data_IF_489483894320
#
_entry.id   IF_489483894320
#
_cell.length_a   1.000
_cell.length_b   1.000
_cell.length_c   1.000
_cell.angle_alpha   90.00
_cell.angle_beta   90.00
_cell.angle_gamma   90.00
#
_symmetry.space_group_name_H-M   'P 1'
#
loop_
_entity.id
_entity.type
_entity.pdbx_description
1 polymer ?
#
# COMPACT_ATOMS: atom_id res chain seq x y z
N UNK A 1 -9.73 1.06 28.07
CA UNK A 1 -8.33 1.62 27.05
C UNK A 1 -9.53 1.03 25.89
N UNK A 2 -9.58 1.99 25.00
CA UNK A 2 -10.06 1.54 23.76
C UNK A 2 -8.43 1.56 22.42
N UNK A 3 -8.40 0.34 22.38
CA UNK A 3 -7.53 0.22 21.45
C UNK A 3 -7.50 0.81 19.88
N UNK A 4 -7.27 2.03 20.00
CA UNK A 4 -7.11 2.28 18.79
C UNK A 4 -6.62 1.73 17.50
N UNK A 5 -8.32 0.98 16.88
CA UNK A 5 -7.38 0.11 15.61
C UNK A 5 -6.24 0.41 14.97
N UNK A 6 -5.15 -0.05 15.06
CA UNK A 6 -4.16 0.76 13.40
C UNK A 6 -4.35 0.41 12.30
N UNK A 7 -4.43 1.30 11.92
CA UNK A 7 -4.31 1.25 10.16
C UNK A 7 -3.29 0.11 9.96
N UNK A 8 -3.52 -0.95 9.42
CA UNK A 8 -2.82 -2.24 8.42
C UNK A 8 -2.80 -1.94 7.38
N UNK A 9 -1.50 -1.62 6.60
CA UNK A 9 -1.31 -1.61 5.00
C UNK A 9 -0.61 -2.92 4.23
N UNK A 10 -1.28 -3.36 3.57
CA UNK A 10 0.12 -4.73 3.14
C UNK A 10 0.49 -3.84 1.96
N UNK A 11 1.72 -4.04 1.82
CA UNK A 11 2.98 -3.62 0.69
C UNK A 11 2.84 -5.26 -0.23
N UNK A 12 2.33 -4.96 -1.44
CA UNK A 12 2.48 -5.55 -2.91
C UNK A 12 3.54 -5.46 -3.73
N UNK A 13 5.03 -6.09 -2.91
CA UNK A 13 5.72 -5.62 -4.18
C UNK A 13 7.26 -7.05 -4.07
N UNK A 14 8.52 -6.28 -4.34
CA UNK A 14 9.32 -6.81 -4.31
C UNK A 14 10.20 -6.98 -2.76
N UNK A 15 11.02 -7.95 -2.40
CA UNK A 15 11.62 -8.04 -1.15
C UNK A 15 12.58 -6.75 -0.62
N UNK A 16 13.14 -5.72 -1.61
CA UNK A 16 13.47 -4.48 -1.75
C UNK A 16 12.94 -3.12 -1.17
N UNK A 17 11.31 -3.68 -1.33
CA UNK A 17 10.46 -1.99 -1.67
C UNK A 17 10.55 -1.86 -0.21
N UNK A 18 10.60 -2.54 1.06
CA UNK A 18 10.45 -1.61 2.47
C UNK A 18 11.63 -1.95 3.24
N UNK A 19 12.64 -0.54 3.18
CA UNK A 19 13.59 -0.40 4.34
C UNK A 19 13.14 -0.74 5.57
N UNK A 20 13.65 -1.40 6.63
CA UNK A 20 13.45 -1.12 7.86
C UNK A 20 13.48 -0.15 8.64
N UNK A 21 14.16 1.12 8.15
CA UNK A 21 13.61 2.92 8.19
C UNK A 21 12.21 3.28 7.64
N UNK A 22 11.77 3.01 6.46
CA UNK A 22 10.60 3.05 6.22
C UNK A 22 9.72 2.66 7.31
N UNK A 23 9.74 1.14 7.56
CA UNK A 23 9.01 0.47 8.32
C UNK A 23 8.54 1.08 9.46
N UNK A 24 9.79 1.38 10.32
CA UNK A 24 9.91 2.25 11.78
C UNK A 24 9.32 3.99 11.04
N UNK A 25 9.32 4.59 10.46
CA UNK A 25 8.83 5.84 10.10
C UNK A 25 7.30 5.91 10.08
N UNK A 26 6.74 4.42 9.06
CA UNK A 26 5.37 4.65 9.29
C UNK A 26 4.98 4.00 10.74
N UNK A 27 5.40 2.86 11.19
CA UNK A 27 5.23 3.12 12.75
C UNK A 27 5.15 4.07 13.36
N UNK A 28 5.66 4.59 13.83
CA UNK A 28 6.02 6.11 14.24
C UNK A 28 4.67 6.86 13.90
N UNK A 29 4.25 6.46 12.69
CA UNK A 29 3.18 7.64 12.39
C UNK A 29 1.73 6.42 13.15
N UNK A 30 1.57 5.83 13.59
CA UNK A 30 0.66 4.56 13.97
C UNK A 30 0.17 3.93 12.77
N UNK A 31 0.68 3.76 11.91
CA UNK A 31 0.26 2.60 10.72
C UNK A 31 1.02 1.14 10.56
N UNK A 32 0.57 0.36 10.45
CA UNK A 32 1.19 -0.80 10.62
C UNK A 32 1.80 -1.52 9.00
N UNK A 33 2.67 -1.33 8.59
CA UNK A 33 3.07 -2.12 7.11
C UNK A 33 3.36 -3.37 7.12
N UNK A 34 2.85 -4.27 6.58
CA UNK A 34 3.10 -5.57 6.50
C UNK A 34 3.13 -6.15 5.29
N UNK A 35 4.27 -7.04 5.09
CA UNK A 35 4.90 -7.61 3.73
C UNK A 35 6.23 -7.38 3.89
N UNK A 36 6.22 -6.85 2.40
CA UNK A 36 6.33 -7.39 0.93
C UNK A 36 5.87 -8.42 0.98
N UNK A 37 4.66 -8.53 0.31
CA UNK A 37 4.56 -10.07 -0.15
C UNK A 37 4.31 -10.35 -1.65
N UNK A 38 3.98 -11.28 -2.36
CA UNK A 38 4.26 -11.30 -3.71
C UNK A 38 3.07 -11.23 -4.07
N UNK A 39 2.59 -10.85 -5.06
CA UNK A 39 1.08 -10.92 -5.91
C UNK A 39 0.03 -11.77 -5.37
N UNK A 40 0.33 -12.99 -5.47
CA UNK A 40 0.09 -13.97 -5.58
C UNK A 40 -0.72 -13.93 -3.62
N UNK A 41 -0.37 -13.43 -2.79
CA UNK A 41 -0.45 -13.40 -1.35
C UNK A 41 -1.70 -12.55 -1.63
N UNK A 42 -2.89 -11.78 -2.43
CA UNK A 42 -3.85 -11.15 -3.03
C UNK A 42 -5.19 -12.19 -2.86
N UNK A 43 -4.76 -13.64 -3.16
CA UNK A 43 -5.60 -14.59 -3.56
C UNK A 43 -5.92 -15.13 -2.20
N UNK A 44 -5.08 -15.07 -1.04
CA UNK A 44 -5.08 -15.73 0.44
C UNK A 44 -6.41 -15.13 1.10
N UNK A 45 -6.97 -15.75 1.90
CA UNK A 45 -8.25 -15.05 3.03
C UNK A 45 -7.82 -13.98 4.21
N UNK A 46 -6.17 -14.23 3.95
CA UNK A 46 -5.57 -13.50 5.07
C UNK A 46 -5.54 -11.74 3.85
N UNK A 47 -5.80 -11.99 3.52
CA UNK A 47 -5.86 -10.08 2.12
C UNK A 47 -6.82 -9.59 2.95
N UNK A 48 -7.80 -10.03 3.70
CA UNK A 48 -9.01 -9.92 4.20
C UNK A 48 -8.62 -8.69 5.60
N UNK A 49 -7.75 -8.86 6.18
CA UNK A 49 -7.60 -8.58 7.12
C UNK A 49 -6.41 -7.35 7.30
N UNK A 50 -6.24 -6.94 5.93
CA UNK A 50 -5.46 -5.51 6.14
C UNK A 50 -6.18 -4.38 5.49
N UNK A 51 -6.67 -2.69 5.87
CA UNK A 51 -7.33 -1.99 5.62
C UNK A 51 -6.90 -1.39 4.37
N UNK A 52 -5.74 -1.36 3.86
CA UNK A 52 -5.31 -1.05 2.78
C UNK A 52 -4.42 -1.86 2.01
N UNK A 53 -3.95 -1.59 0.32
CA UNK A 53 -2.91 -2.02 -0.03
C UNK A 53 -1.71 -0.89 -1.07
N UNK A 54 -0.41 -1.36 -0.85
CA UNK A 54 0.31 -0.50 -1.44
C UNK A 54 1.44 -1.29 -2.62
N UNK A 55 1.10 -1.07 -3.63
CA UNK A 55 1.75 -1.80 -5.21
C UNK A 55 2.36 -1.55 -5.73
N UNK A 56 3.64 -1.96 -5.97
CA UNK A 56 4.61 -1.92 -6.74
C UNK A 56 4.31 -2.00 -8.01
N UNK A 57 4.40 -0.62 -8.81
CA UNK A 57 4.78 -0.11 -10.14
C UNK A 57 5.07 -1.50 -10.97
N UNK A 58 6.60 -1.58 -10.55
CA UNK A 58 7.02 -2.88 -11.37
C UNK A 58 6.98 -3.79 -11.83
N UNK A 59 5.48 -4.20 -11.62
CA UNK A 59 5.25 -5.98 -11.64
C UNK A 59 4.41 -5.46 -12.99
N UNK A 60 4.14 -6.54 -14.05
CA UNK A 60 3.85 -6.54 -15.21
C UNK A 60 2.40 -6.05 -15.64
N UNK A 61 1.82 -5.75 -16.20
CA UNK A 61 0.39 -5.52 -16.14
C UNK A 61 -0.56 -6.36 -16.28
N UNK A 62 -0.53 -7.22 -16.30
CA UNK A 62 -1.42 -8.60 -16.34
C UNK A 62 -1.38 -8.87 -15.00
N UNK A 63 -0.25 -8.46 -14.51
CA UNK A 63 -0.17 -8.28 -12.66
C UNK A 63 -0.77 -7.63 -12.12
N UNK A 64 -1.13 -6.84 -12.28
CA UNK A 64 -1.16 -5.46 -11.59
C UNK A 64 -2.96 -5.28 -12.05
N UNK A 65 -3.24 -5.52 -12.98
CA UNK A 65 -4.64 -5.68 -13.40
C UNK A 65 -5.70 -6.57 -12.46
N UNK A 66 -5.04 -8.02 -12.43
CA UNK A 66 -5.71 -8.98 -11.42
C UNK A 66 -5.58 -9.06 -10.13
N UNK A 67 -4.49 -7.88 -9.80
CA UNK A 67 -4.30 -7.71 -8.47
C UNK A 67 -5.37 -6.65 -8.04
N UNK A 68 -5.72 -5.61 -9.10
CA UNK A 68 -6.80 -4.69 -8.70
C UNK A 68 -8.40 -4.98 -8.81
N UNK A 69 -8.37 -6.11 -9.52
CA UNK A 69 -9.60 -6.80 -9.97
C UNK A 69 -10.31 -7.30 -8.69
N UNK A 70 -9.22 -7.94 -7.92
CA UNK A 70 -9.29 -8.71 -6.78
C UNK A 70 -9.49 -8.07 -5.41
N UNK A 71 -8.49 -6.89 -5.74
CA UNK A 71 -8.70 -5.59 -4.05
C UNK A 71 -10.13 -5.04 -4.35
N UNK A 72 -10.87 -4.71 -5.31
CA UNK A 72 -12.01 -4.19 -6.06
C UNK A 72 -13.03 -5.42 -5.58
N UNK A 73 -12.66 -5.96 -5.74
CA UNK A 73 -14.11 -7.24 -5.21
C UNK A 73 -14.14 -7.11 -3.99
N UNK A 74 -12.89 -7.25 -2.49
CA UNK A 74 -13.23 -7.11 -1.45
C UNK A 74 -13.26 -5.84 -0.99
N UNK A 75 -13.45 -4.59 -1.89
CA UNK A 75 -13.51 -3.57 -1.32
C UNK A 75 -12.27 -3.01 -0.53
N UNK A 76 -11.39 -3.03 -1.02
CA UNK A 76 -10.27 -3.18 -0.38
C UNK A 76 -9.20 -1.91 -1.30
N UNK A 77 -9.26 -0.52 -0.49
CA UNK A 77 -8.51 0.78 -1.03
C UNK A 77 -6.86 0.18 -1.47
N UNK A 78 -6.56 0.64 -2.39
CA UNK A 78 -5.11 0.61 -2.84
C UNK A 78 -4.28 1.20 -4.02
N UNK A 79 -3.10 1.75 -3.52
CA UNK A 79 -2.38 2.89 -4.30
C UNK A 79 -1.09 2.20 -5.22
N UNK A 80 -0.70 3.00 -6.40
CA UNK A 80 0.42 2.56 -6.71
C UNK A 80 1.65 3.31 -5.68
N UNK A 81 2.87 2.58 -5.80
CA UNK A 81 4.08 3.61 -5.44
C UNK A 81 4.84 3.46 -6.53
N UNK A 82 6.22 4.48 -6.95
CA UNK A 82 7.59 3.86 -7.03
C UNK A 82 8.98 4.45 -6.14
N UNK A 83 9.35 3.37 -6.46
CA UNK A 83 10.53 3.04 -5.77
C UNK A 83 11.32 4.34 -6.02
N UNK A 84 12.34 4.76 -4.99
CA UNK A 84 13.29 6.06 -4.99
C UNK A 84 14.10 5.85 -6.16
N UNK A 85 14.42 4.00 -6.31
CA UNK A 85 16.15 3.71 -7.59
C UNK A 85 15.23 3.86 -8.61
N UNK A 86 13.95 3.99 -9.02
CA UNK A 86 12.97 3.79 -10.37
C UNK A 86 12.91 5.47 -11.01
N UNK A 87 13.38 6.60 -10.30
CA UNK A 87 13.37 7.97 -10.38
C UNK A 87 13.84 8.30 -11.19
N UNK A 88 14.41 8.45 -12.75
CA UNK A 88 15.12 8.54 -13.58
C UNK A 88 13.47 8.96 -14.33
N UNK A 89 12.42 8.88 -14.56
CA UNK A 89 11.60 9.13 -15.13
C UNK A 89 10.22 9.74 -14.65
N UNK A 90 9.90 10.79 -14.44
CA UNK A 90 8.76 12.01 -13.63
C UNK A 90 8.32 11.04 -12.43
N UNK A 91 7.94 11.71 -11.27
CA UNK A 91 7.44 11.73 -10.32
C UNK A 91 5.69 10.80 -9.98
N UNK A 92 5.76 9.67 -10.43
CA UNK A 92 4.54 8.95 -9.77
C UNK A 92 4.15 9.79 -8.54
N UNK A 93 2.78 9.96 -8.45
CA UNK A 93 2.01 10.79 -7.31
C UNK A 93 2.88 10.27 -5.82
N UNK A 94 2.54 9.03 -6.10
CA UNK A 94 3.22 8.40 -4.30
C UNK A 94 4.48 7.80 -4.06
N UNK A 95 5.26 8.03 -3.48
CA UNK A 95 6.92 7.69 -2.73
C UNK A 95 6.54 6.81 -1.34
N UNK A 96 6.91 5.25 -1.49
CA UNK A 96 7.09 5.00 -0.07
C UNK A 96 8.47 5.32 0.10
N UNK A 97 7.97 6.30 1.77
CA UNK A 97 9.51 6.79 1.83
C UNK A 97 9.19 6.99 3.57
N UNK A 98 10.36 7.90 4.00
CA UNK A 98 10.17 7.90 5.56
C UNK A 98 9.62 9.62 5.95
N UNK A 99 9.31 10.37 5.19
CA UNK A 99 9.15 11.41 5.24
C UNK A 99 7.68 11.86 5.83
N UNK A 100 7.41 12.32 6.42
CA UNK A 100 5.94 12.67 7.06
C UNK A 100 4.48 12.90 6.35
N UNK A 101 5.09 13.88 4.99
CA UNK A 101 4.54 14.22 3.94
C UNK A 101 4.38 13.02 2.66
N UNK A 102 4.59 12.33 2.35
CA UNK A 102 4.66 10.86 1.75
C UNK A 102 3.57 9.68 2.48
N UNK A 103 3.72 9.63 3.71
CA UNK A 103 3.32 9.17 4.61
C UNK A 103 1.69 9.75 4.35
N UNK A 104 1.57 11.15 5.01
CA UNK A 104 0.20 11.49 5.15
C UNK A 104 -0.41 11.27 3.54
N UNK A 105 0.13 11.60 2.48
CA UNK A 105 -0.79 11.74 1.61
C UNK A 105 -0.73 10.48 0.99
N UNK A 106 -0.19 9.60 1.13
CA UNK A 106 -0.41 7.69 0.60
C UNK A 106 -2.06 7.42 1.59
N UNK A 107 -1.74 7.76 2.69
CA UNK A 107 -2.78 7.48 3.65
C UNK A 107 -4.15 8.36 3.81
N UNK A 108 -4.17 9.83 3.27
CA UNK A 108 -5.28 10.25 2.89
C UNK A 108 -6.00 9.57 1.72
N UNK A 109 -4.94 9.57 0.55
CA UNK A 109 -5.27 8.92 -0.68
C UNK A 109 -6.24 7.54 -0.47
N UNK A 110 -5.55 6.78 0.16
CA UNK A 110 -6.12 5.45 0.53
C UNK A 110 -7.32 5.53 1.24
N UNK A 111 -8.09 6.83 2.24
CA UNK A 111 -8.99 7.16 3.06
C UNK A 111 -9.74 7.48 2.27
N UNK A 112 -9.29 8.48 1.48
CA UNK A 112 -10.74 9.45 0.29
C UNK A 112 -11.21 7.80 -0.56
N UNK A 113 -10.34 6.95 -0.99
CA UNK A 113 -10.56 6.05 -1.77
C UNK A 113 -11.56 4.55 -1.42
N UNK A 114 -11.70 4.53 0.20
CA UNK A 114 -12.31 3.88 0.72
C UNK A 114 -13.24 4.15 1.25
N UNK A 115 -13.28 5.90 1.37
CA UNK A 115 -14.61 6.05 2.11
C UNK A 115 -15.32 6.98 0.91
N UNK A 116 -15.00 7.04 -0.24
CA UNK A 116 -16.04 7.47 -1.55
C UNK A 116 -17.06 6.48 -1.78
N UNK A 117 -18.52 6.88 -1.61
CA UNK A 117 -19.49 5.96 -1.74
C UNK A 117 -19.56 5.11 -3.68
N UNK A 118 -19.39 4.19 -3.34
CA UNK A 118 -19.16 3.49 -4.89
C UNK A 118 -20.60 3.78 -5.20
N UNK A 119 -20.36 4.70 -6.61
CA UNK A 119 -21.58 4.83 -7.13
C UNK A 119 -22.17 3.60 -8.17
#
# INVERSE_FOLDING_TARGET
MQTVKRLTIAIIGMTDTVTPEIRMAWFHARIGLEGPYSASFIESEDALKFTAAIIDVRYEANVLLRLTEQLDSEAIPYLFFVPDAVIDSEPGPFVLSRRSEDIENIVSALMAQGGGIRH
#
